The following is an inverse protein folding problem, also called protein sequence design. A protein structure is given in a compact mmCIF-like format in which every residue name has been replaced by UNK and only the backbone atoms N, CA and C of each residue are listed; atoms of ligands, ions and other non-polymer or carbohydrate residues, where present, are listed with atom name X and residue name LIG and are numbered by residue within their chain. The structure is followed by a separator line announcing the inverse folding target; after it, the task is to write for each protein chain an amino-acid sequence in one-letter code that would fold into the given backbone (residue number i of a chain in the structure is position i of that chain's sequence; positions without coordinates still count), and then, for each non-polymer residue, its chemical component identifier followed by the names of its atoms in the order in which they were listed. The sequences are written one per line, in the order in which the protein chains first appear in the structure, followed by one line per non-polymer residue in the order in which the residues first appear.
data_IF_851712898604
#
_entry.id   IF_851712898604
#
_cell.length_a   1.000
_cell.length_b   1.000
_cell.length_c   1.000
_cell.angle_alpha   90.00
_cell.angle_beta   90.00
_cell.angle_gamma   90.00
#
_symmetry.space_group_name_H-M   'P 1'
#
loop_
_entity.id
_entity.type
_entity.pdbx_description
1 polymer ?
#
# COMPACT_ATOMS: atom_id res chain seq x y z
N UNK A 1 -8.51 -25.87 16.13
CA UNK A 1 -7.41 -25.54 15.50
C UNK A 1 -7.49 -25.31 14.26
N UNK A 2 -7.88 -24.42 13.55
CA UNK A 2 -8.02 -24.18 12.02
C UNK A 2 -7.10 -22.90 11.60
N UNK A 3 -7.16 -21.69 12.49
CA UNK A 3 -6.65 -20.49 12.55
C UNK A 3 -5.57 -20.12 12.28
N UNK A 4 -4.68 -21.13 11.87
CA UNK A 4 -3.22 -20.76 11.13
C UNK A 4 -3.23 -19.99 9.63
N UNK A 5 -3.79 -18.65 9.71
CA UNK A 5 -3.75 -18.09 8.76
C UNK A 5 -2.50 -18.52 7.66
N UNK A 6 -2.76 -19.06 6.63
CA UNK A 6 -1.61 -19.09 6.01
C UNK A 6 -1.04 -17.85 5.23
N UNK A 7 0.22 -18.04 5.06
CA UNK A 7 0.96 -17.01 4.74
C UNK A 7 0.30 -16.20 3.59
N UNK A 8 -0.15 -17.39 2.59
CA UNK A 8 -0.63 -16.91 1.41
C UNK A 8 -1.60 -16.40 1.58
N UNK A 9 -2.58 -16.04 2.72
CA UNK A 9 -4.13 -15.64 2.74
C UNK A 9 -3.45 -14.30 3.10
N UNK A 10 -3.00 -14.27 3.85
CA UNK A 10 -1.84 -12.68 4.17
C UNK A 10 -1.64 -11.71 3.02
N UNK A 11 -1.10 -12.26 2.29
CA UNK A 11 -0.68 -11.71 0.83
C UNK A 11 -1.79 -11.53 -0.16
N UNK A 12 -2.62 -12.41 -0.62
CA UNK A 12 -3.92 -12.47 -0.70
C UNK A 12 -4.63 -11.29 0.00
N UNK A 13 -4.72 -10.84 0.76
CA UNK A 13 -5.43 -10.02 1.53
C UNK A 13 -4.32 -8.74 1.35
N UNK A 14 -3.28 -8.98 1.52
CA UNK A 14 -2.37 -6.94 1.13
C UNK A 14 -3.12 -6.56 -0.30
N UNK A 15 -2.49 -7.73 -0.88
CA UNK A 15 -3.14 -7.53 -2.39
C UNK A 15 -4.38 -6.69 -2.80
N UNK A 16 -5.35 -7.16 -1.98
CA UNK A 16 -6.90 -6.62 -1.83
C UNK A 16 -7.00 -5.45 -1.50
N UNK A 17 -5.79 -4.90 -0.43
CA UNK A 17 -6.12 -3.61 -0.01
C UNK A 17 -5.22 -2.45 -0.60
N UNK A 18 -4.61 -3.12 -1.17
CA UNK A 18 -3.53 -2.51 -2.00
C UNK A 18 -4.64 -1.71 -3.51
N UNK A 19 -5.61 -2.62 -3.58
CA UNK A 19 -6.50 -2.61 -4.88
C UNK A 19 -7.53 -0.95 -4.00
N UNK A 20 -7.80 -1.67 -2.67
CA UNK A 20 -8.73 -0.96 -2.29
C UNK A 20 -8.00 0.69 -2.13
N UNK A 21 -6.78 0.54 -1.45
CA UNK A 21 -6.11 1.86 -1.39
C UNK A 21 -5.93 2.81 -2.73
N UNK A 22 -5.71 2.36 -3.45
CA UNK A 22 -5.01 3.04 -5.02
C UNK A 22 -6.68 3.39 -5.60
N UNK A 23 -7.95 2.54 -5.22
CA UNK A 23 -8.93 3.34 -5.46
C UNK A 23 -9.77 4.64 -4.62
N UNK A 24 -9.39 4.34 -3.38
CA UNK A 24 -9.20 5.56 -2.36
C UNK A 24 -8.69 6.67 -2.70
N UNK A 25 -7.18 6.52 -2.93
CA UNK A 25 -6.29 7.25 -3.44
C UNK A 25 -6.62 8.26 -4.65
N UNK A 26 -7.31 7.64 -5.73
CA UNK A 26 -7.85 7.92 -6.41
C UNK A 26 -8.89 8.86 -6.43
N UNK A 27 -10.20 8.69 -5.72
CA UNK A 27 -11.33 9.49 -4.99
C UNK A 27 -10.27 10.66 -4.17
N UNK A 28 -9.85 10.42 -3.51
CA UNK A 28 -9.59 11.61 -2.55
C UNK A 28 -8.31 12.56 -3.43
N UNK A 29 -7.82 12.34 -4.43
CA UNK A 29 -7.32 13.09 -5.33
C UNK A 29 -8.10 14.19 -6.13
N UNK A 30 -9.43 13.46 -6.40
CA UNK A 30 -10.64 14.09 -7.15
C UNK A 30 -11.27 14.78 -6.49
N UNK A 31 -11.29 14.57 -4.86
CA UNK A 31 -12.06 15.26 -3.54
C UNK A 31 -11.00 17.14 -3.45
N UNK A 32 -9.68 16.24 -3.44
CA UNK A 32 -8.40 17.75 -2.81
C UNK A 32 -8.77 18.29 -4.47
N UNK A 33 -8.62 17.98 -5.94
CA UNK A 33 -8.58 19.16 -6.61
C UNK A 33 -9.64 19.57 -6.67
N UNK A 34 -11.07 19.30 -6.50
CA UNK A 34 -12.42 20.18 -6.39
C UNK A 34 -12.25 20.90 -5.16
N UNK A 35 -11.95 20.99 -4.15
CA UNK A 35 -11.71 21.43 -3.12
C UNK A 35 -10.70 22.33 -3.19
N UNK A 36 -9.69 22.16 -4.07
CA UNK A 36 -8.38 23.20 -4.65
C UNK A 36 -8.84 24.38 -5.17
N UNK A 37 -10.03 23.39 -6.34
CA UNK A 37 -10.46 25.03 -6.76
C UNK A 37 -11.08 25.52 -6.73
N UNK A 38 -12.33 24.95 -5.40
CA UNK A 38 -13.28 25.70 -4.97
C UNK A 38 -12.62 26.66 -3.70
N UNK A 39 -11.75 26.68 -3.16
CA UNK A 39 -10.21 27.70 -2.46
C UNK A 39 -9.93 28.94 -3.43
N UNK A 40 -9.83 28.25 -4.44
CA UNK A 40 -8.78 29.35 -5.57
C UNK A 40 -10.38 30.68 -5.88
N UNK A 41 -11.96 29.96 -6.59
CA UNK A 41 -12.64 30.71 -6.69
C UNK A 41 -12.96 31.19 -5.43
N UNK A 42 -13.26 30.67 -4.51
CA UNK A 42 -13.57 31.95 -3.02
C UNK A 42 -12.64 33.01 -2.56
N UNK A 43 -11.48 32.79 -2.92
CA UNK A 43 -10.47 33.88 -2.49
C UNK A 43 -10.74 35.01 -3.83
N UNK A 44 -10.88 34.37 -5.03
CA UNK A 44 -11.23 35.62 -6.19
C UNK A 44 -12.37 35.96 -6.29
N UNK A 45 -13.60 36.33 -5.13
CA UNK A 45 -14.36 36.67 -5.38
C UNK A 45 -14.34 38.41 -4.95
N UNK A 46 -15.07 39.01 -5.00
CA UNK A 46 -15.27 40.51 -4.85
C UNK A 46 -16.05 40.74 -3.70
N UNK A 47 -16.81 39.82 -2.88
CA UNK A 47 -17.39 39.71 -1.63
C UNK A 47 -17.54 38.03 -1.53
N UNK A 48 -16.13 38.04 -0.14
CA UNK A 48 -16.10 36.90 -0.08
C UNK A 48 -17.03 35.79 0.79
N UNK A 49 -17.31 34.84 0.32
CA UNK A 49 -18.07 33.90 1.59
C UNK A 49 -17.96 33.94 2.54
N UNK A 50 -18.74 34.28 3.58
CA UNK A 50 -18.59 34.48 4.92
C UNK A 50 -17.45 33.78 5.22
N UNK A 51 -16.01 34.47 6.16
CA UNK A 51 -15.30 34.22 6.76
C UNK A 51 -14.94 32.51 7.36
N UNK A 52 -16.12 32.14 7.81
CA UNK A 52 -16.53 30.42 8.26
C UNK A 52 -16.65 29.72 7.08
N UNK A 53 -16.88 30.04 5.99
CA UNK A 53 -17.29 29.00 5.21
C UNK A 53 -15.90 28.55 4.62
N UNK A 54 -15.07 29.89 4.47
CA UNK A 54 -13.72 29.76 3.94
C UNK A 54 -12.80 28.81 4.58
N UNK A 55 -12.86 29.13 6.09
CA UNK A 55 -12.58 28.36 6.93
C UNK A 55 -12.69 27.09 6.67
N UNK A 56 -13.92 26.37 6.99
CA UNK A 56 -14.37 25.24 6.97
C UNK A 56 -13.55 24.34 5.51
N UNK A 57 -13.66 25.26 4.69
CA UNK A 57 -13.20 24.54 2.95
C UNK A 57 -11.53 24.56 3.02
N UNK A 58 -10.64 25.01 3.90
CA UNK A 58 -9.76 25.10 4.29
C UNK A 58 -9.00 23.65 4.87
N UNK A 59 -10.18 23.58 6.16
CA UNK A 59 -9.83 22.36 7.02
C UNK A 59 -10.27 21.14 6.35
N UNK A 60 -11.54 21.44 5.37
CA UNK A 60 -11.53 19.67 4.81
C UNK A 60 -10.29 19.48 3.85
N UNK A 61 -9.48 20.66 2.91
CA UNK A 61 -8.88 20.56 2.43
C UNK A 61 -7.48 19.64 2.72
N UNK A 62 -7.20 20.20 4.16
CA UNK A 62 -6.18 19.74 4.91
C UNK A 62 -6.43 18.67 5.86
N UNK A 63 -7.79 17.99 5.90
CA UNK A 63 -8.34 16.64 6.15
C UNK A 63 -7.59 15.72 4.92
N UNK A 64 -8.18 15.56 3.68
CA UNK A 64 -8.00 15.12 2.48
C UNK A 64 -6.49 15.12 2.30
N UNK A 65 -5.77 15.99 2.35
CA UNK A 65 -4.48 16.16 2.30
C UNK A 65 -3.62 15.51 3.58
N UNK A 66 -3.88 15.07 4.56
CA UNK A 66 -3.20 14.32 5.55
C UNK A 66 -3.88 12.71 5.23
N UNK A 67 -5.48 12.70 4.54
CA UNK A 67 -5.49 11.36 4.16
C UNK A 67 -4.77 10.95 2.99
N UNK A 68 -4.29 11.78 2.43
CA UNK A 68 -3.66 11.04 1.10
C UNK A 68 -2.58 10.37 1.66
N UNK A 69 -1.69 11.60 2.45
CA UNK A 69 -0.31 10.92 3.04
C UNK A 69 -0.67 9.59 3.52
N UNK A 70 -1.50 9.19 4.23
CA UNK A 70 -1.67 8.03 5.07
C UNK A 70 -1.98 6.84 4.13
N UNK A 71 -2.80 6.89 3.16
CA UNK A 71 -2.83 6.23 2.14
C UNK A 71 -1.66 5.65 1.30
N UNK A 72 -0.91 7.16 0.83
CA UNK A 72 0.71 6.76 0.27
C UNK A 72 1.51 5.78 1.23
N UNK A 73 1.39 6.39 2.33
CA UNK A 73 2.49 5.36 3.39
C UNK A 73 1.95 4.15 3.43
N UNK A 74 0.86 3.73 3.93
CA UNK A 74 -0.36 2.26 3.78
C UNK A 74 0.18 1.81 2.34
N UNK A 75 0.01 2.60 1.60
CA UNK A 75 0.12 1.71 -0.11
C UNK A 75 1.70 1.53 -0.10
N UNK A 76 2.88 1.98 0.54
CA UNK A 76 4.18 1.76 0.45
C UNK A 76 4.70 0.41 1.34
N UNK A 77 4.16 0.87 2.93
CA UNK A 77 4.14 -0.70 3.27
C UNK A 77 3.31 -2.11 3.13
N UNK A 78 2.40 -1.92 2.86
CA UNK A 78 1.46 -2.98 2.00
C UNK A 78 2.66 -3.55 0.76
N UNK A 79 3.02 -3.13 -0.46
CA UNK A 79 3.99 -3.04 -1.54
C UNK A 79 5.10 -3.88 -1.04
N UNK A 80 5.95 -3.22 0.39
CA UNK A 80 7.27 -3.70 0.92
C UNK A 80 6.53 -4.87 1.22
N UNK A 81 5.32 -5.50 1.83
CA UNK A 81 5.04 -6.56 2.74
C UNK A 81 5.44 -7.66 1.82
N UNK A 82 4.61 -7.17 0.21
CA UNK A 82 4.67 -8.31 -1.06
C UNK A 82 6.08 -8.64 -1.27
N UNK A 83 6.57 -7.62 -1.22
CA UNK A 83 7.93 -7.50 -2.03
C UNK A 83 9.06 -8.61 -0.76
N UNK A 84 8.66 -8.14 -0.05
CA UNK A 84 9.25 -9.24 0.98
C UNK A 84 9.12 -10.78 1.05
N UNK A 85 7.76 -11.10 0.81
CA UNK A 85 7.01 -12.66 1.05
C UNK A 85 7.58 -13.33 -0.07
N UNK A 86 7.84 -12.14 -1.57
CA UNK A 86 8.58 -12.91 -2.54
C UNK A 86 10.21 -13.37 -2.75
N UNK A 87 10.73 -12.48 -1.76
CA UNK A 87 12.33 -12.60 -1.75
C UNK A 87 12.32 -13.72 -0.54
N UNK A 88 11.83 -14.03 0.61
CA UNK A 88 11.62 -15.28 1.45
C UNK A 88 11.12 -16.24 0.43
N UNK A 89 10.31 -16.59 -0.38
CA UNK A 89 10.23 -17.62 -0.87
C UNK A 89 11.20 -18.02 -2.30
N UNK A 90 11.81 -17.10 -2.42
CA UNK A 90 12.94 -17.39 -3.42
C UNK A 90 14.23 -17.83 -2.76
N UNK A 91 14.30 -17.50 -1.71
CA UNK A 91 15.57 -17.58 -0.50
C UNK A 91 15.38 -19.24 0.13
N UNK A 92 13.69 -19.86 -0.06
CA UNK A 92 13.19 -20.96 0.78
C UNK A 92 13.54 -21.77 -0.73
N UNK A 93 13.14 -21.70 -1.48
CA UNK A 93 13.46 -22.51 -2.83
C UNK A 93 15.14 -22.35 -2.94
N UNK A 94 15.82 -21.75 -3.04
CA UNK A 94 17.47 -21.51 -3.02
C UNK A 94 18.14 -22.60 -1.90
N UNK A 95 17.14 -22.29 -0.97
CA UNK A 95 17.54 -23.73 0.31
C UNK A 95 17.37 -24.66 -0.13
N UNK A 96 16.22 -25.42 -0.32
CA UNK A 96 15.78 -26.95 -0.74
C UNK A 96 16.82 -27.13 -1.85
N UNK A 97 17.33 -26.28 -2.82
CA UNK A 97 17.99 -26.64 -4.18
C UNK A 97 19.34 -26.90 -3.67
N UNK A 98 20.03 -26.15 -2.46
CA UNK A 98 21.28 -26.77 -2.06
C UNK A 98 21.08 -27.91 -1.39
N UNK A 99 20.42 -28.42 -0.59
CA UNK A 99 20.15 -29.28 0.06
C UNK A 99 19.99 -30.37 -0.61
N UNK A 100 19.06 -30.72 -1.68
CA UNK A 100 19.10 -32.03 -2.99
C UNK A 100 20.55 -31.66 -3.31
N UNK A 101 21.02 -30.82 -3.84
CA UNK A 101 22.53 -30.72 -4.46
C UNK A 101 23.47 -31.60 -3.43
N UNK A 102 23.26 -31.10 -1.93
CA UNK A 102 24.20 -31.90 -1.07
C UNK A 102 23.95 -33.61 -0.91
N UNK A 103 22.44 -33.60 -0.87
CA UNK A 103 21.80 -35.61 -1.06
C UNK A 103 22.56 -35.88 -2.20
N UNK A 104 22.73 -35.49 -3.11
CA UNK A 104 23.10 -36.07 -4.80
C UNK A 104 24.76 -35.98 -4.69
N UNK A 105 25.50 -35.16 -4.28
CA UNK A 105 27.13 -35.24 -3.51
C UNK A 105 27.20 -36.58 -2.85
N UNK A 106 26.86 -36.37 -1.51
CA UNK A 106 26.47 -37.71 -0.92
C UNK A 106 26.67 -39.03 -2.03
N UNK A 107 25.82 -39.19 -2.21
CA UNK A 107 25.13 -40.34 -3.06
C UNK A 107 25.94 -40.58 -4.40
N UNK A 108 26.66 -40.21 -4.80
CA UNK A 108 27.88 -39.99 -5.73
C UNK A 108 29.10 -40.36 -5.00
N UNK A 109 29.45 -39.25 -4.44
CA UNK A 109 30.90 -39.79 -2.93
C UNK A 109 30.27 -41.75 -2.35
N UNK A 110 28.99 -41.97 -2.05
CA UNK A 110 29.21 -43.36 -1.43
C UNK A 110 29.64 -44.14 -2.92
N UNK A 111 29.15 -44.29 -4.36
CA UNK A 111 28.95 -44.67 -4.89
C UNK A 111 30.58 -44.96 -5.99
N UNK A 112 31.30 -43.72 -5.63
CA UNK A 112 32.49 -44.13 -6.06
C UNK A 112 33.59 -44.97 -5.29
#
# INVERSE_FOLDING_TARGET
DSSLVLPYDIIAGTRQVVKGLEALRSENRGISQRLQEALIQGHGQEEPPGGQALQLLEEKYDLVRKSLEGIELGLGEAKMMIALSSHIGALEAEKQKLRAQVKRLCQENLWL
#
